data_IF_101233521293
#
_entry.id   IF_101233521293
#
_cell.length_a   1.000
_cell.length_b   1.000
_cell.length_c   1.000
_cell.angle_alpha   90.00
_cell.angle_beta   90.00
_cell.angle_gamma   90.00
#
_symmetry.space_group_name_H-M   'P 1'
#
loop_
_entity.id
_entity.type
_entity.pdbx_description
1 polymer ?
#
# COMPACT_ATOMS: atom_id res chain seq x y z
N UNK A 1 -2.56 -7.26 3.23
CA UNK A 1 -2.50 -6.69 5.09
C UNK A 1 -0.82 -7.04 5.43
N UNK A 2 -0.97 -7.94 5.51
CA UNK A 2 -0.13 -8.75 6.28
C UNK A 2 1.55 -8.24 5.04
N UNK A 3 1.55 -9.42 4.20
CA UNK A 3 2.08 -9.58 2.45
C UNK A 3 2.76 -7.84 2.63
N UNK A 4 1.38 -6.82 2.39
CA UNK A 4 1.84 -5.14 2.19
C UNK A 4 2.81 -4.56 3.42
N UNK A 5 2.72 -5.18 4.57
CA UNK A 5 3.44 -4.74 5.49
C UNK A 5 4.92 -5.41 5.33
N UNK A 6 4.86 -6.61 5.10
CA UNK A 6 6.32 -7.15 5.01
C UNK A 6 7.26 -6.29 3.64
N UNK A 7 6.30 -6.05 2.42
CA UNK A 7 6.78 -5.56 1.26
C UNK A 7 7.34 -3.71 2.13
N UNK A 8 6.48 -3.24 2.73
CA UNK A 8 6.75 -1.79 3.53
C UNK A 8 8.13 -1.98 4.22
N UNK A 9 8.29 -3.29 4.69
CA UNK A 9 9.77 -3.69 6.10
C UNK A 9 10.84 -3.70 5.08
N UNK A 10 10.85 -4.81 3.69
CA UNK A 10 11.90 -5.14 2.59
C UNK A 10 12.40 -4.33 1.68
N UNK A 11 11.85 -3.40 1.87
CA UNK A 11 12.02 -2.50 0.71
C UNK A 11 11.53 -0.91 0.67
N UNK A 12 11.54 -0.46 2.10
CA UNK A 12 11.39 0.87 1.86
C UNK A 12 11.73 1.53 3.74
N UNK A 13 12.97 1.33 3.54
CA UNK A 13 13.58 1.92 5.19
C UNK A 13 13.89 3.56 4.43
N UNK A 14 14.40 4.32 5.23
CA UNK A 14 13.33 4.23 6.57
C UNK A 14 11.81 3.90 6.54
N UNK A 15 11.58 2.90 7.99
CA UNK A 15 9.99 2.88 7.75
C UNK A 15 8.99 4.01 8.05
N UNK A 16 8.36 3.96 7.20
CA UNK A 16 6.72 4.88 7.03
C UNK A 16 6.70 4.54 8.87
N UNK A 17 6.39 6.51 9.45
CA UNK A 17 6.01 6.62 10.25
C UNK A 17 4.34 6.92 10.47
N UNK A 18 3.65 6.98 9.60
CA UNK A 18 2.39 6.99 9.33
C UNK A 18 1.92 6.45 8.17
N UNK A 19 0.29 6.36 7.71
CA UNK A 19 -0.09 6.01 6.84
C UNK A 19 -1.46 7.11 7.01
N UNK A 20 -2.34 6.91 5.31
CA UNK A 20 -3.28 7.83 5.50
C UNK A 20 -3.88 7.32 3.59
N UNK A 21 -5.10 7.10 3.90
CA UNK A 21 -6.22 7.04 2.25
C UNK A 21 -5.90 5.43 2.10
N UNK A 22 -5.62 4.76 2.96
CA UNK A 22 -5.14 3.58 2.29
C UNK A 22 -6.52 2.70 1.96
N UNK A 23 -6.62 2.55 0.95
CA UNK A 23 -8.06 1.47 0.19
C UNK A 23 -7.27 0.80 -0.66
N UNK A 24 -7.86 -0.66 -0.44
CA UNK A 24 -7.81 -1.70 -1.33
C UNK A 24 -9.30 -1.62 -2.56
N UNK A 25 -8.61 -2.52 -3.59
CA UNK A 25 -9.40 -2.11 -4.68
C UNK A 25 -9.11 -3.83 -5.38
N UNK A 26 -9.87 -3.62 -6.68
CA UNK A 26 -9.40 -4.80 -7.29
C UNK A 26 -9.80 -4.53 -8.87
N UNK A 27 -8.74 -5.16 -9.57
CA UNK A 27 -9.20 -4.64 -11.41
C UNK A 27 -9.11 -6.32 -11.88
N UNK A 28 -10.40 -6.72 -12.52
CA UNK A 28 -10.61 -7.98 -13.36
C UNK A 28 -12.11 -8.11 -12.67
N UNK A 29 -12.62 -9.34 -13.83
CA UNK A 29 -14.03 -9.17 -13.81
C UNK A 29 -14.35 -10.74 -12.59
N UNK A 30 -13.07 -11.18 -12.81
CA UNK A 30 -13.62 -13.05 -11.75
C UNK A 30 -12.05 -12.87 -10.68
N UNK A 31 -12.83 -13.10 -9.02
CA UNK A 31 -12.19 -13.31 -8.29
C UNK A 31 -10.80 -13.87 -8.25
N UNK A 32 -10.57 -14.81 -9.26
CA UNK A 32 -9.59 -16.06 -9.66
C UNK A 32 -8.55 -14.77 -10.06
N UNK A 33 -8.92 -14.39 -11.01
CA UNK A 33 -7.52 -13.48 -11.99
C UNK A 33 -7.90 -11.65 -11.52
N UNK A 34 -8.13 -11.24 -10.69
CA UNK A 34 -8.43 -9.84 -9.77
C UNK A 34 -7.27 -9.93 -9.30
N UNK A 35 -6.67 -9.05 -10.00
CA UNK A 35 -5.36 -7.95 -9.52
C UNK A 35 -5.80 -6.92 -8.35
N UNK A 36 -5.50 -7.00 -7.21
CA UNK A 36 -5.83 -6.41 -5.94
C UNK A 36 -5.05 -5.67 -5.54
N UNK A 37 -5.00 -4.07 -5.74
CA UNK A 37 -4.26 -2.92 -5.66
C UNK A 37 -4.72 -2.35 -4.48
N UNK A 38 -3.55 -2.05 -3.06
CA UNK A 38 -3.51 -1.64 -2.20
C UNK A 38 -3.40 -0.25 -2.38
N UNK A 39 -3.70 1.07 -2.12
CA UNK A 39 -3.18 2.73 -2.40
C UNK A 39 -3.55 2.89 -1.08
N UNK A 40 -2.34 4.28 -1.31
CA UNK A 40 -2.48 5.21 -0.12
C UNK A 40 -0.99 5.66 -0.31
N UNK A 41 -1.16 6.36 1.23
CA UNK A 41 0.21 7.60 1.31
C UNK A 41 0.70 7.45 2.66
N UNK A 42 1.90 7.56 2.88
CA UNK A 42 3.29 6.93 3.79
C UNK A 42 3.63 8.26 4.04
N UNK A 43 4.45 8.38 5.20
CA UNK A 43 4.51 9.73 5.69
C UNK A 43 6.03 8.77 5.83
N UNK A 44 7.35 9.14 5.08
CA UNK A 44 8.48 9.39 4.87
C UNK A 44 9.59 10.45 5.59
N UNK A 45 10.51 10.36 6.42
CA UNK A 45 11.81 10.98 6.24
C UNK A 45 12.11 11.66 4.65
N UNK A 46 12.09 12.99 4.38
CA UNK A 46 13.50 13.22 3.11
C UNK A 46 14.33 13.42 3.53
N UNK A 47 15.00 13.36 2.59
CA UNK A 47 16.61 13.71 3.05
C UNK A 47 16.94 15.39 3.07
N UNK A 48 17.51 15.77 4.40
CA UNK A 48 17.34 16.74 4.81
C UNK A 48 16.30 17.77 4.71
N UNK A 49 15.18 17.19 5.18
CA UNK A 49 13.94 18.11 5.28
C UNK A 49 12.82 17.29 6.36
N UNK A 50 11.88 18.20 6.11
CA UNK A 50 10.11 17.78 6.96
C UNK A 50 9.90 16.40 6.09
N UNK A 51 9.49 15.58 6.94
CA UNK A 51 8.31 14.65 6.73
C UNK A 51 7.79 14.77 5.14
N UNK A 52 7.73 14.02 4.09
CA UNK A 52 6.89 14.50 3.19
C UNK A 52 5.74 12.83 3.09
N UNK A 53 4.83 13.44 2.86
CA UNK A 53 3.94 12.20 2.41
C UNK A 53 3.93 11.76 1.02
N UNK A 54 4.39 10.43 0.71
CA UNK A 54 4.59 9.71 -0.84
C UNK A 54 3.35 8.57 -0.98
N UNK A 55 2.66 8.97 -2.33
CA UNK A 55 1.54 8.01 -2.97
C UNK A 55 2.59 6.92 -2.69
N UNK A 56 1.37 5.76 -2.33
CA UNK A 56 2.63 4.79 -2.90
C UNK A 56 1.20 3.59 -3.34
N UNK A 57 1.49 2.28 -4.38
CA UNK A 57 0.83 1.47 -4.79
C UNK A 57 1.62 0.40 -4.10
N UNK A 58 1.02 -0.96 -3.93
CA UNK A 58 0.64 -2.41 -3.88
C UNK A 58 0.02 -2.98 -4.89
N UNK A 59 0.72 -4.20 -5.14
CA UNK A 59 -0.10 -5.21 -6.04
C UNK A 59 0.13 -6.41 -5.80
N UNK A 60 -0.90 -7.00 -5.49
CA UNK A 60 -1.28 -8.48 -5.25
C UNK A 60 -1.24 -9.26 -6.17
N UNK A 61 -0.80 -9.99 -7.03
CA UNK A 61 -1.04 -11.17 -7.25
C UNK A 61 -0.91 -12.60 -6.85
N UNK A 62 -1.45 -13.23 -7.67
CA UNK A 62 -1.45 -15.26 -7.32
C UNK A 62 -0.07 -15.52 -6.57
N UNK A 63 0.56 -14.86 -5.45
CA UNK A 63 1.94 -15.53 -5.23
C UNK A 63 2.76 -13.53 -5.02
N UNK A 64 2.41 -13.17 -5.08
CA UNK A 64 3.65 -11.50 -5.03
C UNK A 64 2.76 -10.40 -5.04
N UNK A 65 3.73 -9.81 -3.98
CA UNK A 65 3.22 -8.20 -3.77
C UNK A 65 4.58 -7.82 -4.59
N UNK A 66 4.50 -7.19 -5.29
CA UNK A 66 5.18 -5.96 -5.86
C UNK A 66 5.21 -4.36 -5.58
N UNK A 67 5.99 -3.82 -4.66
CA UNK A 67 6.21 -2.38 -4.25
C UNK A 67 6.44 -1.77 -5.93
N UNK A 68 5.07 -0.15 -6.51
CA UNK A 68 5.34 -0.10 -7.70
C UNK A 68 5.91 1.45 -7.33
N UNK A 69 6.15 1.95 -6.15
CA UNK A 69 6.49 3.25 -5.70
C UNK A 69 5.66 4.14 -5.84
N UNK A 70 5.56 5.27 -6.32
CA UNK A 70 5.07 6.48 -6.39
C UNK A 70 3.74 5.96 -7.54
N UNK A 71 3.98 5.12 -8.22
CA UNK A 71 2.99 4.93 -9.43
C UNK A 71 1.53 5.14 -9.28
N UNK A 72 1.19 6.63 -8.80
CA UNK A 72 -0.44 6.72 -8.83
C UNK A 72 -1.11 6.26 -9.89
N UNK A 73 -0.45 6.30 -11.40
CA UNK A 73 -1.59 5.04 -12.46
C UNK A 73 -2.06 3.87 -11.54
N UNK A 74 -1.50 3.32 -10.83
CA UNK A 74 -2.07 2.08 -10.17
C UNK A 74 -3.13 2.51 -9.35
N UNK A 75 -3.34 3.66 -8.65
CA UNK A 75 -4.50 4.40 -7.54
C UNK A 75 -5.68 4.98 -8.55
N UNK A 76 -5.02 5.23 -9.87
CA UNK A 76 -6.29 6.76 -10.41
C UNK A 76 -6.77 5.64 -11.47
N UNK A 77 -6.53 4.19 -12.04
CA UNK A 77 -6.75 3.51 -12.71
C UNK A 77 -8.78 3.42 -12.58
N UNK A 78 -9.44 4.00 -13.34
CA UNK A 78 -10.83 4.11 -13.62
C UNK A 78 -11.71 2.94 -13.40
N UNK A 79 -11.13 1.53 -13.40
CA UNK A 79 -11.66 0.06 -13.88
C UNK A 79 -11.43 -0.38 -12.23
N UNK A 80 -10.79 0.19 -11.48
CA UNK A 80 -10.46 -0.50 -10.26
C UNK A 80 -12.45 -0.06 -9.64
N UNK A 81 -12.16 -1.31 -8.62
CA UNK A 81 -13.59 -1.43 -7.70
C UNK A 81 -12.90 -1.71 -6.66
N UNK A 82 -13.30 -0.15 -5.82
CA UNK A 82 -12.57 -0.10 -4.54
C UNK A 82 -13.62 -0.99 -3.63
N UNK A 83 -13.03 -1.50 -2.27
CA UNK A 83 -13.84 -2.53 -1.60
C UNK A 83 -14.31 -1.13 -0.60
N UNK A 84 -15.34 -1.94 -0.09
CA UNK A 84 -16.16 -0.62 1.12
C UNK A 84 -15.28 -0.48 2.24
N UNK A 85 -14.23 -1.30 2.70
CA UNK A 85 -13.81 -1.40 3.56
C UNK A 85 -13.45 -1.00 4.55
N UNK A 86 -13.59 0.67 4.13
CA UNK A 86 -12.85 1.73 4.74
C UNK A 86 -11.83 2.13 4.63
N UNK A 87 -10.85 2.85 4.78
CA UNK A 87 -9.92 3.47 5.84
C UNK A 87 -9.11 2.42 6.07
N UNK A 88 -7.58 1.63 5.65
CA UNK A 88 -6.78 0.80 6.31
C UNK A 88 -5.92 0.79 6.85
N UNK A 89 -5.82 2.55 6.59
CA UNK A 89 -4.34 2.70 7.89
C UNK A 89 -3.78 2.10 8.82
N UNK A 90 -4.82 2.62 9.70
CA UNK A 90 -4.66 2.13 11.08
C UNK A 90 -4.00 0.38 11.04
N UNK A 91 -4.79 -0.89 10.36
CA UNK A 91 -4.46 -1.55 10.30
C UNK A 91 -2.90 -2.13 9.60
N UNK A 92 -2.74 -1.29 8.30
CA UNK A 92 -1.36 -1.44 7.69
C UNK A 92 -0.42 -1.25 8.95
N UNK A 93 -0.87 0.12 9.19
CA UNK A 93 0.45 0.45 10.59
C UNK A 93 1.08 -0.60 11.61
N UNK A 94 -0.46 -0.93 11.99
CA UNK A 94 -0.09 -2.20 13.19
C UNK A 94 0.50 -3.51 12.59
N UNK A 95 0.00 -3.84 11.56
CA UNK A 95 1.08 -4.80 10.85
C UNK A 95 2.13 -4.47 10.72
N UNK A 96 3.08 -3.42 10.47
CA UNK A 96 4.71 -3.33 10.04
C UNK A 96 4.48 -3.20 11.17
N UNK A 97 4.33 -2.54 12.51
CA UNK A 97 4.91 -2.01 13.39
C UNK A 97 4.65 -3.77 14.33
N UNK A 98 4.34 -4.91 13.85
CA UNK A 98 4.40 -5.96 14.47
C UNK A 98 5.80 -6.61 13.81
N UNK A 99 6.10 -6.64 12.47
CA UNK A 99 7.32 -6.97 11.87
C UNK A 99 8.74 -6.40 12.69
N UNK A 100 8.10 -5.17 12.91
CA UNK A 100 9.45 -4.13 13.56
C UNK A 100 9.42 -4.65 14.99
N UNK A 101 9.29 -5.61 15.63
CA UNK A 101 9.07 -5.91 17.14
C UNK A 101 10.15 -7.68 17.14
#
# INVERSE_FOLDING_TARGET
MTSAATDFYEHQPPFPSQFRKVRIGRVGKDKKDALYTLCGEFLAPAEGGKPRWTSFATVKTSGYEQYLGSSTTYCTNSKIIWHKTGDLSATLKKRLDALKK
#
